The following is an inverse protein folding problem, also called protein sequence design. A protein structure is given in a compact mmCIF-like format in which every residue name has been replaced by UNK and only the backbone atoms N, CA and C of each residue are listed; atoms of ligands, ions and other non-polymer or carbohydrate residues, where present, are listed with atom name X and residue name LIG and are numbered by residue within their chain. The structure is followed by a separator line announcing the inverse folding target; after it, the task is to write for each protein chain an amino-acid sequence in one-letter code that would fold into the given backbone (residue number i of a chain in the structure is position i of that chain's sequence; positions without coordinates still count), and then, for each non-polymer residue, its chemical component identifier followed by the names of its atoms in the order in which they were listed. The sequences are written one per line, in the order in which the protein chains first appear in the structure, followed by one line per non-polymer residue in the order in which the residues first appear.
data_IF_091345877977
#
_entry.id   IF_091345877977
#
_cell.length_a   1.000
_cell.length_b   1.000
_cell.length_c   1.000
_cell.angle_alpha   90.00
_cell.angle_beta   90.00
_cell.angle_gamma   90.00
#
_symmetry.space_group_name_H-M   'P 1'
#
loop_
_entity.id
_entity.type
_entity.pdbx_description
1 polymer ?
#
# COMPACT_ATOMS: atom_id res chain seq x y z
N UNK A 1 6.95 -30.04 -5.43
CA UNK A 1 7.62 -29.85 -4.16
C UNK A 1 7.12 -28.44 -3.35
N UNK A 2 6.41 -27.58 -3.63
CA UNK A 2 5.75 -26.74 -2.85
C UNK A 2 4.81 -27.24 -1.50
N UNK A 3 4.15 -28.16 -2.34
CA UNK A 3 3.02 -28.48 -1.24
C UNK A 3 3.68 -29.44 0.02
N UNK A 4 4.91 -30.24 -0.97
CA UNK A 4 5.48 -31.11 0.23
C UNK A 4 5.73 -30.44 1.63
N UNK A 5 6.81 -29.29 1.18
CA UNK A 5 7.66 -28.45 1.97
C UNK A 5 6.56 -27.26 2.99
N UNK A 6 4.81 -27.06 2.50
CA UNK A 6 3.98 -26.75 3.15
C UNK A 6 3.41 -28.09 4.41
N UNK A 7 3.34 -29.13 3.95
CA UNK A 7 3.16 -29.91 4.90
C UNK A 7 4.40 -30.50 6.17
N UNK A 8 5.16 -30.50 5.95
CA UNK A 8 6.23 -30.75 6.65
C UNK A 8 6.46 -29.06 8.13
N UNK A 9 6.25 -27.94 7.77
CA UNK A 9 6.10 -26.76 8.35
C UNK A 9 4.80 -26.88 9.02
N UNK A 10 3.46 -27.39 8.94
CA UNK A 10 2.68 -27.47 9.01
C UNK A 10 2.93 -28.50 10.54
N UNK A 11 3.92 -29.70 10.46
CA UNK A 11 4.15 -30.38 11.32
C UNK A 11 4.84 -29.71 12.34
N UNK A 12 5.92 -28.92 12.23
CA UNK A 12 6.47 -28.46 13.00
C UNK A 12 6.18 -27.42 13.72
N UNK A 13 5.61 -26.51 12.89
CA UNK A 13 4.88 -24.96 13.48
C UNK A 13 3.26 -25.27 13.62
N UNK A 14 2.63 -25.84 14.72
CA UNK A 14 1.24 -26.17 14.57
C UNK A 14 0.73 -24.74 14.27
N UNK A 15 1.00 -23.58 14.68
CA UNK A 15 0.23 -22.19 14.63
C UNK A 15 0.20 -21.66 13.12
N UNK A 16 0.86 -22.13 12.30
CA UNK A 16 0.89 -21.70 10.84
C UNK A 16 -0.22 -21.97 10.44
N UNK A 17 -1.32 -23.24 10.93
CA UNK A 17 -2.16 -23.27 10.44
C UNK A 17 -3.07 -22.51 10.52
N UNK A 18 -2.91 -21.33 11.64
CA UNK A 18 -4.18 -20.54 12.16
C UNK A 18 -3.99 -19.27 11.10
N UNK A 19 -2.74 -19.14 10.28
CA UNK A 19 -2.80 -18.16 9.09
C UNK A 19 -3.08 -18.71 7.78
N UNK A 20 -3.28 -17.41 7.41
CA UNK A 20 -3.68 -17.69 5.37
C UNK A 20 -2.70 -18.42 4.80
N UNK A 21 -2.75 -19.64 4.44
CA UNK A 21 -2.05 -20.20 3.41
C UNK A 21 -1.12 -19.05 2.24
N UNK A 22 -2.15 -18.90 1.87
CA UNK A 22 -1.83 -17.56 0.79
C UNK A 22 -0.61 -16.58 1.05
N UNK A 23 -1.45 -16.01 2.48
CA UNK A 23 -0.50 -15.21 2.62
C UNK A 23 1.03 -15.99 3.34
N UNK A 24 0.90 -16.92 3.51
CA UNK A 24 2.43 -17.59 4.28
C UNK A 24 3.25 -17.60 2.59
N UNK A 25 2.73 -17.86 1.76
CA UNK A 25 3.42 -17.98 0.06
C UNK A 25 3.75 -16.82 -0.35
N UNK A 26 2.99 -15.71 -0.02
CA UNK A 26 3.46 -14.68 -0.25
C UNK A 26 4.68 -14.08 0.48
N UNK A 27 4.83 -13.96 1.51
CA UNK A 27 6.05 -14.24 2.61
C UNK A 27 7.13 -14.75 2.11
N UNK A 28 7.06 -16.39 1.26
CA UNK A 28 8.63 -17.23 0.74
C UNK A 28 8.65 -16.28 -0.65
N UNK A 29 7.99 -15.66 -1.36
CA UNK A 29 7.96 -14.97 -2.86
C UNK A 29 8.28 -13.99 -2.52
N UNK A 30 8.36 -13.05 -1.65
CA UNK A 30 8.93 -11.75 -0.95
C UNK A 30 10.36 -11.84 -0.63
N UNK A 31 10.87 -12.85 -0.06
CA UNK A 31 11.69 -13.16 0.41
C UNK A 31 13.09 -13.31 -0.80
N UNK A 32 12.01 -14.44 -1.63
CA UNK A 32 12.92 -14.80 -2.61
C UNK A 32 13.07 -13.29 -3.69
N UNK A 33 12.27 -12.90 -3.68
CA UNK A 33 12.28 -11.34 -4.42
C UNK A 33 13.33 -10.86 -3.99
N UNK A 34 13.50 -10.32 -2.64
CA UNK A 34 14.28 -10.07 -2.25
C UNK A 34 16.07 -10.36 -2.08
N UNK A 35 15.97 -11.77 -2.22
CA UNK A 35 17.63 -12.03 -2.44
C UNK A 35 17.90 -12.16 -3.95
N UNK A 36 16.99 -12.31 -4.75
CA UNK A 36 17.23 -12.10 -6.28
C UNK A 36 17.53 -10.39 -6.80
N UNK A 37 16.89 -9.23 -5.78
CA UNK A 37 17.69 -8.32 -6.00
C UNK A 37 18.81 -7.57 -5.35
N UNK A 38 19.41 -8.61 -4.34
CA UNK A 38 20.35 -8.31 -3.91
C UNK A 38 21.75 -9.28 -4.40
N UNK A 39 21.58 -10.60 -5.24
CA UNK A 39 22.56 -10.79 -5.96
C UNK A 39 22.37 -9.94 -7.41
N UNK A 40 21.69 -9.47 -8.06
CA UNK A 40 21.48 -8.69 -9.21
C UNK A 40 22.32 -6.94 -8.88
N UNK A 41 21.91 -6.58 -7.56
CA UNK A 41 22.37 -5.21 -7.35
C UNK A 41 23.10 -5.31 -5.94
N UNK A 42 24.16 -5.72 -5.42
CA UNK A 42 24.73 -5.54 -4.10
C UNK A 42 24.53 -4.09 -3.42
N UNK A 43 24.68 -3.13 -4.45
CA UNK A 43 24.26 -1.71 -3.54
C UNK A 43 22.95 -1.66 -2.55
N UNK A 44 21.74 -2.49 -2.72
CA UNK A 44 20.26 -2.93 -2.22
C UNK A 44 20.57 -3.39 -0.57
N UNK A 45 21.83 -3.81 -0.71
CA UNK A 45 22.08 -4.51 0.46
C UNK A 45 21.66 -5.90 0.79
N UNK A 46 22.14 -6.80 2.09
CA UNK A 46 21.45 -8.15 1.94
C UNK A 46 20.03 -7.80 2.97
N UNK A 47 19.55 -8.61 2.92
CA UNK A 47 17.81 -8.88 3.34
C UNK A 47 18.11 -9.03 4.69
N UNK A 48 17.18 -7.87 5.56
CA UNK A 48 17.25 -7.67 7.06
C UNK A 48 16.64 -8.58 7.55
N UNK A 49 16.49 -9.41 8.45
CA UNK A 49 15.31 -9.28 9.35
C UNK A 49 14.19 -8.49 9.69
N UNK A 50 12.78 -8.55 9.18
CA UNK A 50 11.95 -7.38 10.02
C UNK A 50 11.64 -7.61 11.40
N UNK A 51 11.79 -6.52 12.05
CA UNK A 51 12.18 -6.41 13.38
C UNK A 51 10.46 -6.06 13.73
N UNK A 52 9.76 -6.49 14.99
CA UNK A 52 8.43 -6.23 15.30
C UNK A 52 8.24 -4.64 15.68
N UNK A 53 9.57 -4.00 16.17
CA UNK A 53 9.11 -2.70 16.21
C UNK A 53 9.54 -1.66 14.85
N UNK A 54 9.97 -2.24 14.23
CA UNK A 54 10.32 -1.42 12.78
C UNK A 54 9.92 -1.57 11.76
N UNK A 55 9.26 -3.20 11.64
CA UNK A 55 8.45 -3.44 10.55
C UNK A 55 6.78 -2.67 10.35
N UNK A 56 6.29 -2.51 9.38
CA UNK A 56 4.97 -2.12 8.99
C UNK A 56 4.22 -3.23 8.83
N UNK A 57 3.23 -3.93 10.46
CA UNK A 57 2.34 -4.62 10.24
C UNK A 57 1.39 -4.73 9.07
N UNK A 58 1.53 -5.53 8.33
CA UNK A 58 0.91 -5.90 6.87
C UNK A 58 1.51 -7.60 6.44
N UNK A 59 -0.05 -7.83 6.03
CA UNK A 59 0.26 -8.86 4.91
C UNK A 59 -0.66 -8.68 3.72
N UNK A 60 -0.33 -9.87 2.37
CA UNK A 60 -1.26 -9.75 1.63
C UNK A 60 -1.35 -11.17 1.03
N UNK A 61 -2.91 -11.02 0.46
CA UNK A 61 -3.06 -12.85 0.27
C UNK A 61 -3.82 -12.59 -0.86
N UNK A 62 -3.51 -13.57 -1.82
CA UNK A 62 -4.10 -13.64 -3.53
C UNK A 62 -5.57 -14.14 -3.28
N UNK A 63 -6.54 -13.79 -4.30
CA UNK A 63 -7.64 -14.07 -4.57
C UNK A 63 -7.16 -15.30 -5.21
N UNK A 64 -8.08 -16.37 -4.62
CA UNK A 64 -7.89 -18.08 -5.28
C UNK A 64 -8.91 -18.57 -5.17
N UNK A 65 -9.55 -19.58 -6.44
CA UNK A 65 -11.50 -19.66 -6.18
C UNK A 65 -11.98 -18.76 -5.37
N UNK A 66 -11.96 -17.73 -5.56
CA UNK A 66 -13.25 -17.10 -4.39
C UNK A 66 -13.26 -17.10 -2.60
N UNK A 67 -11.67 -17.70 -2.45
CA UNK A 67 -11.30 -17.51 -1.14
C UNK A 67 -11.59 -15.78 -0.30
N UNK A 68 -11.71 -14.72 -1.62
CA UNK A 68 -12.01 -13.24 -1.01
C UNK A 68 -13.04 -13.29 -1.83
N UNK A 69 -13.81 -12.07 -0.90
CA UNK A 69 -15.53 -11.83 -1.61
C UNK A 69 -15.33 -10.58 -1.19
N UNK A 70 -15.87 -9.29 -1.93
CA UNK A 70 -16.49 -8.10 -1.66
C UNK A 70 -18.02 -8.00 -1.62
N UNK A 71 -18.51 -7.91 -0.47
CA UNK A 71 -20.29 -7.25 -1.24
C UNK A 71 -20.65 -6.13 0.00
N UNK A 72 -20.73 -5.39 -0.89
CA UNK A 72 -21.15 -4.03 -0.46
C UNK A 72 -19.98 -3.05 0.25
N UNK A 73 -20.75 -3.50 2.06
CA UNK A 73 -19.62 -2.48 3.22
C UNK A 73 -18.62 -3.91 3.76
N UNK A 74 -18.94 -4.80 3.02
CA UNK A 74 -17.90 -6.32 4.27
C UNK A 74 -17.37 -6.88 3.09
N UNK A 75 -16.12 -7.52 3.64
CA UNK A 75 -14.87 -7.98 2.94
C UNK A 75 -15.04 -9.49 3.87
N UNK A 76 -15.16 -10.28 3.23
CA UNK A 76 -14.63 -12.05 3.18
C UNK A 76 -13.35 -12.13 3.21
N UNK A 77 -12.36 -12.50 4.00
CA UNK A 77 -11.11 -12.43 4.27
C UNK A 77 -10.83 -13.93 4.79
N UNK A 78 -9.77 -15.15 3.82
CA UNK A 78 -9.70 -16.04 4.65
C UNK A 78 -9.08 -16.19 5.74
N UNK A 79 -9.97 -17.21 6.94
CA UNK A 79 -9.92 -17.36 8.22
C UNK A 79 -10.40 -16.65 9.39
N UNK A 80 -10.36 -14.84 8.89
CA UNK A 80 -10.73 -14.02 9.37
C UNK A 80 -12.37 -13.75 9.26
N UNK A 81 -13.27 -14.99 8.22
CA UNK A 81 -14.52 -14.47 7.90
C UNK A 81 -15.01 -13.49 7.64
N UNK A 82 -16.30 -12.83 7.74
CA UNK A 82 -16.74 -11.53 6.95
C UNK A 82 -16.41 -10.20 7.97
N UNK A 83 -15.54 -9.18 7.42
CA UNK A 83 -15.77 -7.89 8.63
C UNK A 83 -16.15 -7.08 7.87
N UNK A 84 -16.62 -6.09 8.63
CA UNK A 84 -17.07 -5.15 7.79
C UNK A 84 -16.32 -3.79 7.50
N UNK A 85 -16.29 -3.15 6.71
CA UNK A 85 -15.06 -2.03 6.51
C UNK A 85 -16.11 -0.85 5.71
N UNK A 86 -15.16 0.32 5.68
CA UNK A 86 -16.04 1.53 4.76
C UNK A 86 -15.12 1.85 3.57
N UNK A 87 -15.71 1.47 2.87
CA UNK A 87 -15.34 1.25 1.13
C UNK A 87 -15.15 3.03 0.87
N UNK A 88 -13.85 3.24 0.36
CA UNK A 88 -13.93 4.98 -0.54
C UNK A 88 -13.51 5.03 -1.71
N UNK A 89 -13.70 3.61 -2.67
CA UNK A 89 -13.98 3.69 -3.63
C UNK A 89 -15.10 2.61 -4.20
N UNK A 90 -15.53 2.90 -5.53
CA UNK A 90 -16.19 1.30 -6.72
C UNK A 90 -15.10 1.29 -7.25
N UNK A 91 -14.73 -0.29 -7.58
CA UNK A 91 -13.83 -0.65 -8.67
C UNK A 91 -14.73 -0.27 -9.89
N UNK A 92 -13.84 -0.14 -10.90
CA UNK A 92 -14.62 0.26 -12.36
C UNK A 92 -15.47 -1.32 -13.08
N UNK A 93 -16.22 -1.22 -13.42
CA UNK A 93 -16.89 -2.28 -14.39
C UNK A 93 -16.03 -3.09 -15.23
N UNK A 94 -15.71 -4.08 -15.15
CA UNK A 94 -15.17 -6.18 -15.45
C UNK A 94 -14.02 -5.64 -15.28
N UNK A 95 -13.48 -5.40 -13.59
CA UNK A 95 -12.56 -5.42 -12.53
C UNK A 95 -12.55 -6.63 -12.00
N UNK A 96 -11.42 -7.51 -12.02
CA UNK A 96 -11.46 -8.92 -11.33
C UNK A 96 -10.23 -8.60 -9.97
N UNK A 97 -10.55 -8.22 -9.29
CA UNK A 97 -9.58 -8.47 -7.48
C UNK A 97 -8.89 -9.19 -7.59
N UNK A 98 -7.48 -9.19 -7.52
CA UNK A 98 -6.64 -10.18 -7.76
C UNK A 98 -6.09 -10.38 -6.11
N UNK A 99 -5.15 -9.57 -5.29
CA UNK A 99 -4.96 -9.23 -4.00
C UNK A 99 -5.55 -8.68 -3.20
N UNK A 100 -5.50 -9.08 -1.94
CA UNK A 100 -5.90 -7.83 -0.67
C UNK A 100 -3.96 -8.03 -0.06
N UNK A 101 -4.21 -6.49 0.45
CA UNK A 101 -3.15 -6.63 1.59
C UNK A 101 -3.81 -5.43 2.44
N UNK A 102 -4.01 -6.04 3.79
CA UNK A 102 -4.31 -5.84 5.09
C UNK A 102 -3.05 -5.25 5.58
N UNK A 103 -3.17 -3.56 6.26
CA UNK A 103 -2.31 -3.03 7.16
C UNK A 103 -2.89 -2.99 8.42
N UNK A 104 -2.09 -2.74 9.30
CA UNK A 104 -2.66 -1.64 11.05
C UNK A 104 -1.43 -0.43 10.70
N UNK A 105 -2.28 0.36 11.12
CA UNK A 105 -1.52 1.60 11.57
C UNK A 105 -1.10 1.82 12.62
N UNK A 106 -0.31 2.95 13.14
CA UNK A 106 0.38 3.25 14.21
C UNK A 106 -0.78 3.77 15.18
N UNK A 107 -2.07 3.88 14.71
CA UNK A 107 -3.39 4.19 15.26
C UNK A 107 -3.92 3.03 16.07
N UNK A 108 -3.64 1.70 15.40
CA UNK A 108 -4.60 1.01 15.79
C UNK A 108 -5.56 0.85 14.30
N UNK A 109 -5.92 1.54 13.97
CA UNK A 109 -6.90 1.37 12.61
C UNK A 109 -6.18 0.21 11.33
N UNK A 110 -6.83 -0.37 10.78
CA UNK A 110 -6.76 -1.45 10.01
C UNK A 110 -7.56 -0.65 8.51
N UNK A 111 -6.41 -1.17 7.60
CA UNK A 111 -6.54 -0.46 6.17
C UNK A 111 -6.65 -2.00 5.33
N UNK A 112 -7.83 -2.07 4.21
CA UNK A 112 -7.32 -2.81 2.89
C UNK A 112 -7.39 -2.15 1.81
N UNK A 113 -6.15 -2.23 1.17
CA UNK A 113 -5.87 -2.26 -0.12
C UNK A 113 -6.41 -2.99 -1.08
N UNK A 114 -7.50 -3.36 -1.91
CA UNK A 114 -7.61 -4.08 -2.78
C UNK A 114 -7.02 -3.82 -4.06
N UNK A 115 -6.25 -4.82 -4.63
CA UNK A 115 -5.82 -4.63 -6.14
C UNK A 115 -6.67 -5.83 -7.13
N UNK A 116 -7.33 -4.88 -7.72
CA UNK A 116 -7.70 -5.34 -9.06
C UNK A 116 -7.06 -4.78 -10.47
N UNK A 117 -7.34 -6.07 -10.98
CA UNK A 117 -7.64 -5.74 -12.41
C UNK A 117 -8.52 -5.49 -13.78
N UNK A 118 -7.99 -4.20 -14.31
CA UNK A 118 -9.16 -4.56 -15.55
C UNK A 118 -8.67 -4.66 -16.48
N UNK A 119 -9.20 -5.41 -17.62
CA UNK A 119 -9.07 -5.18 -18.99
C UNK A 119 -9.62 -3.49 -19.60
N UNK A 120 -8.77 -2.74 -19.53
CA UNK A 120 -8.46 -1.96 -20.32
C UNK A 120 -9.34 -0.39 -19.53
N UNK A 121 -9.13 -0.09 -18.52
CA UNK A 121 -9.41 1.28 -18.62
C UNK A 121 -8.94 1.79 -19.94
N UNK A 122 -9.93 1.59 -21.18
CA UNK A 122 -9.72 3.13 -22.25
C UNK A 122 -9.04 4.54 -21.85
N UNK A 123 -7.94 4.63 -22.12
CA UNK A 123 -7.60 6.03 -21.55
C UNK A 123 -8.95 6.72 -21.95
N UNK A 124 -9.64 7.54 -21.10
CA UNK A 124 -10.19 8.56 -21.26
C UNK A 124 -10.04 9.75 -21.58
N UNK A 125 -8.25 9.54 -21.01
CA UNK A 125 -7.28 10.51 -21.41
C UNK A 125 -7.24 10.46 -23.15
N UNK A 126 -7.55 9.25 -23.60
CA UNK A 126 -6.63 9.68 -25.17
C UNK A 126 -8.22 10.44 -26.40
N UNK A 127 -9.46 10.25 -25.70
CA UNK A 127 -10.25 10.74 -26.42
C UNK A 127 -10.85 11.96 -26.07
N UNK A 128 -10.03 12.70 -25.04
CA UNK A 128 -9.90 14.52 -24.78
C UNK A 128 -9.70 15.19 -25.36
N UNK A 129 -10.51 15.50 -27.07
CA UNK A 129 -9.41 16.56 -27.03
C UNK A 129 -9.27 17.81 -26.28
N UNK A 130 -7.44 18.04 -26.20
CA UNK A 130 -7.23 18.88 -25.58
C UNK A 130 -6.92 20.40 -26.71
N UNK A 131 -7.21 20.22 -27.87
CA UNK A 131 -7.33 21.26 -28.56
C UNK A 131 -7.53 22.83 -27.90
N UNK A 132 -8.09 22.95 -27.70
CA UNK A 132 -9.08 24.03 -26.72
C UNK A 132 -8.56 23.78 -25.17
N UNK A 133 -7.74 23.00 -24.07
CA UNK A 133 -7.85 23.29 -22.99
C UNK A 133 -6.72 24.37 -22.59
N UNK A 134 -6.60 24.78 -21.73
CA UNK A 134 -5.96 26.17 -21.23
C UNK A 134 -4.60 24.66 -20.52
N UNK A 135 -3.76 24.84 -20.37
CA UNK A 135 -2.90 24.05 -20.11
C UNK A 135 -2.31 24.94 -19.07
N UNK A 136 -2.10 24.78 -17.73
CA UNK A 136 -1.19 25.37 -16.52
C UNK A 136 0.53 24.51 -16.55
N UNK A 137 1.30 25.04 -16.53
CA UNK A 137 2.28 24.52 -16.38
C UNK A 137 3.03 25.05 -14.55
N UNK A 138 3.49 23.90 -13.85
CA UNK A 138 3.28 24.18 -12.68
C UNK A 138 5.16 23.40 -12.32
N UNK A 139 5.86 24.57 -11.41
CA UNK A 139 6.88 23.91 -10.72
C UNK A 139 7.03 24.29 -9.54
N UNK A 140 8.33 23.41 -8.88
CA UNK A 140 8.25 23.48 -7.76
C UNK A 140 9.72 24.30 -7.64
N UNK A 141 9.01 25.25 -6.77
CA UNK A 141 10.64 26.18 -6.11
C UNK A 141 10.39 26.15 -4.99
N UNK A 142 12.12 26.47 -4.81
CA UNK A 142 12.25 26.32 -3.18
C UNK A 142 12.00 27.92 -2.36
N UNK A 143 11.60 28.67 -3.39
CA UNK A 143 11.43 30.24 -2.74
C UNK A 143 10.19 30.02 -2.93
N UNK A 144 8.97 30.07 -2.32
CA UNK A 144 7.66 29.80 -2.86
C UNK A 144 7.01 28.25 -3.30
N UNK A 145 6.05 28.57 -3.09
CA UNK A 145 5.64 26.59 -3.24
C UNK A 145 5.42 26.29 -4.38
N UNK A 146 4.95 26.91 -5.81
CA UNK A 146 5.28 26.80 -6.78
C UNK A 146 5.26 28.02 -7.40
N UNK A 147 5.62 27.93 -9.05
CA UNK A 147 6.17 28.93 -10.34
C UNK A 147 4.82 28.38 -11.23
N UNK A 148 4.20 29.17 -11.87
CA UNK A 148 3.21 28.78 -12.48
C UNK A 148 3.25 29.43 -13.95
N UNK A 149 3.10 28.84 -14.90
CA UNK A 149 2.94 29.26 -16.42
C UNK A 149 2.54 30.42 -16.60
N UNK A 150 1.22 30.65 -15.72
CA UNK A 150 0.22 32.26 -15.90
C UNK A 150 0.87 32.78 -14.66
N UNK A 151 1.39 34.28 -14.85
CA UNK A 151 1.02 35.08 -13.31
C UNK A 151 -0.17 34.81 -12.65
N UNK A 152 -0.20 34.16 -11.39
CA UNK A 152 -1.12 33.39 -10.66
C UNK A 152 -0.44 33.85 -8.99
N UNK A 153 -1.11 34.85 -8.60
CA UNK A 153 -0.57 35.33 -7.23
C UNK A 153 -1.01 34.32 -6.52
N UNK A 154 0.03 33.28 -5.39
CA UNK A 154 -0.19 32.54 -4.48
C UNK A 154 0.28 33.21 -3.42
N UNK A 155 -0.47 33.53 -2.11
CA UNK A 155 0.19 33.61 -0.73
C UNK A 155 0.76 32.54 -0.10
N UNK A 156 2.62 33.08 0.11
CA UNK A 156 3.13 32.13 0.96
C UNK A 156 2.48 31.59 2.27
N UNK A 157 1.85 30.58 1.98
CA UNK A 157 1.64 30.06 3.26
C UNK A 157 2.06 29.51 4.84
N UNK A 158 3.61 29.45 4.22
CA UNK A 158 4.34 29.26 5.37
C UNK A 158 4.22 28.71 6.63
N UNK A 159 3.59 28.08 6.55
CA UNK A 159 3.14 26.64 7.53
C UNK A 159 4.04 26.00 8.65
N UNK A 160 5.53 25.89 7.28
CA UNK A 160 6.28 25.35 8.28
C UNK A 160 6.94 26.61 9.16
N UNK A 161 7.11 27.64 8.88
CA UNK A 161 8.03 28.92 9.43
C UNK A 161 7.01 29.02 10.32
N UNK A 162 5.97 29.03 10.36
CA UNK A 162 4.99 29.90 11.69
C UNK A 162 5.08 28.75 12.58
N UNK A 163 5.00 27.55 12.24
CA UNK A 163 4.91 26.35 13.18
C UNK A 163 5.69 25.60 14.01
N UNK A 164 7.02 26.30 13.43
CA UNK A 164 8.51 25.67 13.22
C UNK A 164 8.67 25.47 14.98
N UNK A 165 8.76 26.54 15.79
CA UNK A 165 8.80 26.74 17.50
C UNK A 165 7.65 26.16 18.11
N UNK A 166 6.74 25.89 17.43
CA UNK A 166 5.61 25.07 18.54
C UNK A 166 5.98 23.67 18.16
N UNK A 167 6.21 22.97 16.68
CA UNK A 167 6.73 22.04 16.56
C UNK A 167 7.55 21.12 17.68
N UNK A 168 9.00 22.06 17.24
CA UNK A 168 10.21 21.99 18.48
C UNK A 168 9.97 21.91 19.87
N UNK A 169 8.89 22.90 20.53
CA UNK A 169 8.10 22.52 21.88
C UNK A 169 7.69 21.42 21.96
N UNK A 170 6.69 21.02 21.13
CA UNK A 170 6.39 19.76 21.17
C UNK A 170 7.24 18.21 21.48
N UNK A 171 7.89 18.23 20.40
CA UNK A 171 8.85 17.50 20.01
C UNK A 171 9.94 17.45 21.27
N UNK A 172 10.22 18.46 22.28
CA UNK A 172 10.95 18.63 23.38
C UNK A 172 9.77 17.36 24.33
N UNK A 173 8.90 17.68 24.23
CA UNK A 173 7.96 17.09 25.45
C UNK A 173 7.77 15.52 25.37
N UNK A 174 7.65 15.46 23.41
CA UNK A 174 7.35 13.98 23.75
C UNK A 174 8.96 12.83 23.91
N UNK A 175 10.43 13.64 23.91
CA UNK A 175 11.62 13.26 24.50
C UNK A 175 12.27 13.05 25.62
N UNK A 176 11.35 13.72 26.53
CA UNK A 176 11.45 13.72 28.05
C UNK A 176 10.14 12.63 28.67
#
# INVERSE_FOLDING_TARGET
RRQRQMCIRDREYPFLKEIDSLALANVQLHLEKAYKNFFRDPKVGFPRFKSKHHSKNSYTTNVVNGNILVEGSRIRLPKLKWISMKKHREPAENCRLKSVTVRMEPSGKYFASLLYEGYSCENQAADKDYSNAKILGIDYAMQGMAVFSEEIEMEEAGFFRKNEKRLAREQRKLSR
#
